data_IF_215283978668
#
_entry.id   IF_215283978668
#
_cell.length_a   1.000
_cell.length_b   1.000
_cell.length_c   1.000
_cell.angle_alpha   90.00
_cell.angle_beta   90.00
_cell.angle_gamma   90.00
#
_symmetry.space_group_name_H-M   'P 1'
#
loop_
_entity.id
_entity.type
_entity.pdbx_description
1 polymer ?
#
# COMPACT_ATOMS: atom_id res chain seq x y z
N UNK A 1 54.18 37.44 -15.00
CA UNK A 1 53.27 38.06 -13.50
C UNK A 1 52.15 37.73 -13.32
N UNK A 2 52.04 36.77 -12.24
CA UNK A 2 50.45 36.16 -12.37
C UNK A 2 49.42 37.48 -12.09
N UNK A 3 48.80 37.94 -12.96
CA UNK A 3 47.58 38.82 -12.66
C UNK A 3 46.92 38.52 -12.04
N UNK A 4 46.60 39.52 -10.68
CA UNK A 4 45.80 38.69 -9.63
C UNK A 4 44.44 39.31 -9.82
N UNK A 5 43.71 38.16 -10.18
CA UNK A 5 42.09 38.33 -10.85
C UNK A 5 41.43 38.44 -9.55
N UNK A 6 40.94 39.92 -9.31
CA UNK A 6 39.88 40.44 -8.14
C UNK A 6 38.76 39.88 -8.73
N UNK A 7 38.33 38.72 -7.81
CA UNK A 7 37.39 37.84 -7.42
C UNK A 7 36.22 39.04 -7.34
N UNK A 8 34.94 38.81 -8.26
CA UNK A 8 34.13 39.92 -8.30
C UNK A 8 32.44 39.48 -6.74
N UNK A 9 33.05 40.75 -5.59
CA UNK A 9 32.25 40.69 -4.64
C UNK A 9 31.00 39.52 -4.91
N UNK A 10 30.23 39.62 -6.19
CA UNK A 10 29.04 38.75 -6.11
C UNK A 10 29.52 37.36 -5.98
N UNK A 11 30.26 37.16 -6.93
CA UNK A 11 30.87 35.40 -6.62
C UNK A 11 31.24 34.68 -4.88
N UNK A 12 31.85 36.45 -4.14
CA UNK A 12 32.37 35.44 -2.71
C UNK A 12 30.74 35.42 -2.19
N UNK A 13 29.92 36.22 -2.25
CA UNK A 13 28.40 36.14 -1.44
C UNK A 13 27.66 35.01 -1.94
N UNK A 14 27.60 34.37 -3.53
CA UNK A 14 27.21 33.74 -3.73
C UNK A 14 28.11 31.89 -3.29
N UNK A 15 28.99 32.09 -2.83
CA UNK A 15 29.59 31.07 -2.06
C UNK A 15 29.13 30.78 -0.75
N UNK A 16 29.43 32.10 -0.34
CA UNK A 16 29.28 31.69 1.22
C UNK A 16 27.39 31.12 1.50
N UNK A 17 26.55 31.83 0.17
CA UNK A 17 25.75 31.30 0.72
C UNK A 17 25.13 29.45 0.15
N UNK A 18 26.00 29.00 -0.88
CA UNK A 18 26.03 27.58 -1.13
C UNK A 18 26.49 26.96 0.01
N UNK A 19 27.64 27.33 0.91
CA UNK A 19 28.35 27.23 2.10
C UNK A 19 26.90 26.98 3.15
N UNK A 20 26.35 27.74 3.25
CA UNK A 20 25.60 28.33 3.96
C UNK A 20 24.40 27.24 4.00
N UNK A 21 23.61 26.76 3.03
CA UNK A 21 23.01 26.09 2.15
C UNK A 21 23.33 24.12 2.32
N UNK A 22 24.50 24.13 1.85
CA UNK A 22 25.37 22.84 1.94
C UNK A 22 25.60 22.61 3.73
N UNK A 23 25.63 23.25 4.54
CA UNK A 23 25.94 22.81 5.72
C UNK A 23 24.84 22.95 6.40
N UNK A 24 22.95 23.76 6.05
CA UNK A 24 21.58 23.44 6.61
C UNK A 24 21.36 21.97 5.95
N UNK A 25 21.55 21.63 4.59
CA UNK A 25 21.10 20.49 4.13
C UNK A 25 21.88 19.35 4.47
N UNK A 26 23.06 19.13 4.98
CA UNK A 26 23.76 18.35 5.93
C UNK A 26 22.91 18.09 7.40
N UNK A 27 22.72 18.78 7.86
CA UNK A 27 21.89 18.86 9.24
C UNK A 27 20.71 18.16 8.92
N UNK A 28 19.92 18.60 7.75
CA UNK A 28 18.56 18.60 7.71
C UNK A 28 18.80 16.51 7.06
N UNK A 29 20.00 16.33 6.45
CA UNK A 29 20.00 14.85 6.09
C UNK A 29 20.50 14.23 7.44
N UNK A 30 20.96 15.08 8.10
CA UNK A 30 21.90 13.97 9.52
C UNK A 30 20.40 13.78 10.41
N UNK A 31 19.24 14.75 10.52
CA UNK A 31 18.36 14.46 11.53
C UNK A 31 17.08 13.40 10.62
N UNK A 32 17.30 13.25 9.08
CA UNK A 32 16.62 12.58 8.52
C UNK A 32 17.29 11.09 8.78
N UNK A 33 18.31 11.19 8.83
CA UNK A 33 19.08 9.55 9.00
C UNK A 33 18.63 8.95 9.92
N UNK A 34 18.76 9.99 11.04
CA UNK A 34 18.03 9.65 12.52
C UNK A 34 16.82 8.81 12.65
N UNK A 35 15.38 10.18 11.77
CA UNK A 35 14.40 9.66 12.47
C UNK A 35 14.06 8.24 11.18
N UNK A 36 14.88 8.01 10.36
CA UNK A 36 14.92 7.24 9.26
C UNK A 36 15.33 5.63 10.20
N UNK A 37 16.01 5.65 10.88
CA UNK A 37 16.24 4.51 11.72
C UNK A 37 15.40 4.24 12.84
N UNK A 38 15.37 5.23 13.17
CA UNK A 38 14.05 4.52 14.44
C UNK A 38 12.70 4.17 13.72
N UNK A 39 12.75 5.26 12.72
CA UNK A 39 11.39 4.21 12.18
C UNK A 39 11.39 3.11 11.16
N UNK A 40 12.87 2.70 10.97
CA UNK A 40 13.30 1.25 10.88
C UNK A 40 13.16 0.38 11.97
N UNK A 41 13.26 0.43 13.22
CA UNK A 41 13.17 0.11 14.06
C UNK A 41 11.42 -0.60 14.78
N UNK A 42 11.52 0.81 14.47
CA UNK A 42 9.08 0.24 14.51
C UNK A 42 8.94 -0.36 13.47
N UNK A 43 9.01 -0.10 12.10
CA UNK A 43 8.72 -1.22 11.03
C UNK A 43 9.01 -2.39 11.84
N UNK A 44 10.50 -2.76 12.25
CA UNK A 44 10.29 -3.89 12.57
C UNK A 44 9.58 -4.58 13.46
N UNK A 45 9.49 -4.12 14.49
CA UNK A 45 8.90 -4.64 15.48
C UNK A 45 7.06 -4.60 15.23
N UNK A 46 6.73 -3.60 14.83
CA UNK A 46 5.27 -3.53 14.26
C UNK A 46 4.77 -5.19 12.73
N UNK A 47 5.92 -5.17 12.27
CA UNK A 47 6.27 -7.00 11.56
C UNK A 47 5.99 -8.17 12.50
N UNK A 48 6.82 -7.87 13.45
CA UNK A 48 6.62 -9.27 14.37
C UNK A 48 5.90 -8.92 15.00
N UNK A 49 4.93 -8.25 15.24
CA UNK A 49 3.83 -8.29 15.96
C UNK A 49 2.78 -8.86 15.13
N UNK A 50 2.40 -8.22 13.79
CA UNK A 50 0.86 -8.62 13.09
C UNK A 50 1.18 -10.08 12.61
N UNK A 51 2.51 -10.37 12.19
CA UNK A 51 2.83 -11.43 12.03
C UNK A 51 2.59 -12.73 13.47
N UNK A 52 2.75 -12.42 14.72
CA UNK A 52 2.41 -13.05 15.76
C UNK A 52 0.85 -13.01 15.81
N UNK A 53 0.10 -11.95 15.92
CA UNK A 53 -1.50 -11.55 15.50
C UNK A 53 -2.18 -12.54 14.35
N UNK A 54 -1.22 -12.85 13.37
CA UNK A 54 -2.09 -13.98 11.80
C UNK A 54 -1.91 -15.02 12.54
N UNK A 55 -0.74 -15.43 13.34
CA UNK A 55 -0.61 -17.05 14.10
C UNK A 55 -1.76 -17.14 14.70
N UNK A 56 -1.77 -16.53 15.77
CA UNK A 56 -3.38 -16.39 17.20
C UNK A 56 -4.37 -16.42 16.60
N UNK A 57 -4.73 -15.69 15.50
CA UNK A 57 -6.00 -15.87 14.55
C UNK A 57 -6.12 -16.74 14.07
N UNK A 58 -5.57 -17.43 13.05
CA UNK A 58 -5.51 -18.74 12.64
C UNK A 58 -5.21 -20.11 13.87
N UNK A 59 -4.90 -19.67 14.73
CA UNK A 59 -5.16 -20.90 15.88
C UNK A 59 -6.60 -21.16 16.48
N UNK A 60 -7.01 -19.53 16.98
CA UNK A 60 -8.35 -19.10 17.24
C UNK A 60 -9.47 -19.48 16.35
N UNK A 61 -9.44 -19.28 15.28
CA UNK A 61 -10.12 -19.81 14.17
C UNK A 61 -10.14 -21.54 14.23
N UNK A 62 -9.38 -22.03 14.00
CA UNK A 62 -9.35 -23.62 14.59
C UNK A 62 -9.81 -24.20 15.74
N UNK A 63 -9.56 -23.02 17.15
CA UNK A 63 -10.08 -23.67 18.21
C UNK A 63 -11.64 -22.91 17.94
N UNK A 64 -11.84 -22.21 17.55
CA UNK A 64 -13.64 -21.92 17.51
C UNK A 64 -14.16 -23.33 16.33
N UNK A 65 -13.46 -23.67 15.41
CA UNK A 65 -14.09 -24.50 14.53
C UNK A 65 -14.39 -25.88 15.45
N UNK A 66 -13.38 -26.53 15.80
CA UNK A 66 -13.05 -27.65 16.81
C UNK A 66 -14.19 -27.76 18.29
N UNK A 67 -14.37 -26.40 18.75
CA UNK A 67 -15.15 -26.55 19.56
C UNK A 67 -16.94 -26.25 19.16
N UNK A 68 -16.97 -25.56 18.16
CA UNK A 68 -18.41 -25.24 17.34
C UNK A 68 -18.76 -27.68 16.96
N UNK A 69 -17.80 -27.99 16.42
CA UNK A 69 -17.88 -29.21 16.28
C UNK A 69 -18.28 -30.28 17.33
N UNK A 70 -18.00 -29.32 18.43
CA UNK A 70 -18.02 -30.44 20.06
C UNK A 70 -19.51 -30.18 20.20
N UNK A 71 -19.53 -29.24 20.60
CA UNK A 71 -20.83 -28.29 20.74
C UNK A 71 -22.38 -28.85 20.12
N UNK A 72 -21.86 -29.60 18.57
CA UNK A 72 -22.86 -29.69 17.25
C UNK A 72 -23.43 -28.57 16.83
N UNK A 73 -22.58 -27.30 17.00
CA UNK A 73 -22.72 -26.76 16.31
C UNK A 73 -22.16 -26.05 14.86
N UNK A 74 -22.53 -24.81 14.14
CA UNK A 74 -21.85 -24.54 13.04
C UNK A 74 -20.81 -23.25 13.06
N UNK A 75 -19.32 -23.13 12.54
CA UNK A 75 -18.75 -21.73 13.00
C UNK A 75 -18.78 -20.75 11.82
N UNK A 76 -19.96 -20.17 11.27
CA UNK A 76 -19.55 -19.04 10.62
C UNK A 76 -18.68 -18.27 10.30
N UNK A 77 -17.51 -18.02 8.77
CA UNK A 77 -16.26 -17.73 9.11
C UNK A 77 -17.05 -15.67 8.74
N UNK A 78 -16.36 -15.17 9.55
CA UNK A 78 -16.38 -13.37 8.77
C UNK A 78 -16.35 -13.18 7.21
N UNK A 79 -17.07 -12.55 6.32
CA UNK A 79 -17.01 -11.85 5.42
C UNK A 79 -15.92 -10.89 4.87
N UNK A 80 -15.17 -11.28 3.63
CA UNK A 80 -14.07 -10.79 2.94
C UNK A 80 -14.50 -9.22 2.56
N UNK A 81 -13.68 -8.27 3.21
CA UNK A 81 -13.83 -6.82 3.28
C UNK A 81 -12.76 -6.30 2.08
N UNK A 82 -12.28 -7.12 1.67
CA UNK A 82 -11.56 -6.51 0.51
C UNK A 82 -11.38 -7.25 -0.93
N UNK A 83 -11.69 -6.22 -1.93
CA UNK A 83 -12.17 -7.20 -3.00
C UNK A 83 -10.60 -6.97 -4.28
N UNK A 84 -10.08 -7.26 -4.78
CA UNK A 84 -9.03 -7.70 -6.10
C UNK A 84 -9.82 -7.84 -7.43
N UNK A 85 -10.26 -6.45 -8.11
CA UNK A 85 -10.86 -6.47 -8.80
C UNK A 85 -10.04 -6.43 -10.40
N UNK A 86 -10.32 -7.39 -10.93
CA UNK A 86 -9.40 -7.28 -12.38
C UNK A 86 -10.30 -6.97 -13.89
N UNK A 87 -9.50 -6.16 -14.68
CA UNK A 87 -10.64 -6.28 -15.97
C UNK A 87 -10.07 -7.50 -17.25
N UNK A 88 -10.78 -7.96 -17.32
CA UNK A 88 -10.38 -9.19 -18.34
C UNK A 88 -11.04 -9.13 -19.74
N UNK A 89 -11.99 -8.47 -19.82
CA UNK A 89 -13.10 -8.02 -21.16
C UNK A 89 -12.34 -7.00 -21.75
N UNK A 90 -12.47 -6.39 -23.04
CA UNK A 90 -11.64 -5.31 -23.82
C UNK A 90 -13.01 -4.62 -24.08
N UNK A 91 -12.93 -3.70 -24.67
CA UNK A 91 -14.94 -2.15 -24.41
C UNK A 91 -15.67 -2.84 -25.57
N UNK A 92 -15.15 -3.67 -26.72
CA UNK A 92 -15.88 -4.16 -27.86
C UNK A 92 -17.47 -5.03 -26.94
N UNK A 93 -18.47 -5.09 -27.42
CA UNK A 93 -19.62 -5.43 -27.07
C UNK A 93 -19.80 -5.14 -26.00
N UNK A 94 -19.69 -4.66 -25.14
CA UNK A 94 -20.15 -4.32 -23.78
C UNK A 94 -21.40 -3.30 -24.08
N UNK A 95 -22.74 -3.25 -22.65
CA UNK A 95 -23.48 -2.56 -22.44
C UNK A 95 -23.36 -1.27 -22.17
N UNK A 96 -23.21 -0.13 -22.69
CA UNK A 96 -23.31 1.26 -21.81
C UNK A 96 -23.26 1.75 -20.51
N UNK A 97 -24.16 0.87 -19.51
CA UNK A 97 -24.26 0.76 -18.17
C UNK A 97 -22.66 0.29 -17.69
N UNK A 98 -22.53 -1.27 -18.04
CA UNK A 98 -21.52 -2.02 -17.85
C UNK A 98 -19.88 -1.40 -17.60
N UNK A 99 -19.85 -0.15 -18.99
CA UNK A 99 -18.66 0.18 -19.27
C UNK A 99 -18.92 1.57 -18.16
N UNK A 100 -19.89 2.29 -17.40
CA UNK A 100 -19.78 3.86 -17.05
C UNK A 100 -19.34 3.11 -15.44
N UNK A 101 -19.91 1.81 -14.96
CA UNK A 101 -19.37 1.07 -14.17
C UNK A 101 -17.93 1.31 -13.70
N UNK A 102 -17.32 0.14 -14.77
CA UNK A 102 -15.89 0.09 -15.14
C UNK A 102 -14.84 1.49 -15.13
N UNK A 103 -16.01 2.89 -15.27
CA UNK A 103 -15.02 3.81 -15.75
C UNK A 103 -15.13 4.52 -13.76
N UNK A 104 -16.25 4.33 -13.23
CA UNK A 104 -16.62 4.54 -11.63
C UNK A 104 -15.15 3.66 -10.67
N UNK A 105 -14.74 2.58 -11.08
CA UNK A 105 -13.90 1.62 -10.30
C UNK A 105 -12.68 2.14 -11.01
N UNK A 106 -12.71 3.17 -11.93
CA UNK A 106 -10.86 3.60 -12.61
C UNK A 106 -10.17 2.23 -13.31
N UNK A 107 -11.20 1.33 -14.08
CA UNK A 107 -10.60 0.08 -14.80
C UNK A 107 -10.72 0.49 -16.22
N UNK A 108 -9.88 1.38 -16.72
CA UNK A 108 -9.75 2.09 -18.44
C UNK A 108 -9.39 1.02 -19.19
N UNK A 109 -7.90 -0.14 -18.95
CA UNK A 109 -7.64 -0.83 -19.71
C UNK A 109 -7.96 -1.91 -19.16
N UNK A 110 -7.49 -2.82 -20.10
CA UNK A 110 -7.43 -4.49 -19.55
C UNK A 110 -6.17 -4.91 -19.10
N UNK A 111 -6.26 -5.58 -18.14
CA UNK A 111 -5.81 -5.90 -17.04
C UNK A 111 -4.91 -4.95 -15.85
N UNK A 112 -5.55 -4.05 -15.91
CA UNK A 112 -5.58 -2.89 -14.79
C UNK A 112 -6.38 -3.99 -13.29
N UNK A 113 -5.86 -3.45 -12.07
CA UNK A 113 -6.00 -3.83 -10.75
C UNK A 113 -6.19 -2.58 -10.40
N UNK A 114 -7.46 -2.90 -9.61
CA UNK A 114 -7.54 -2.09 -8.29
C UNK A 114 -8.22 -2.79 -6.91
N UNK A 115 -8.09 -2.49 -5.90
CA UNK A 115 -8.56 -2.93 -4.70
C UNK A 115 -9.74 -1.79 -4.22
N UNK A 116 -10.42 -2.42 -3.75
CA UNK A 116 -12.05 -2.23 -3.34
C UNK A 116 -12.74 -2.51 -1.98
N UNK A 117 -12.93 -1.60 -1.18
CA UNK A 117 -13.32 -1.49 -0.24
C UNK A 117 -14.33 -2.31 -0.07
N UNK A 118 -15.12 -3.20 0.48
CA UNK A 118 -16.74 -3.36 0.33
C UNK A 118 -17.02 -2.66 1.74
N UNK A 119 -18.12 -1.66 1.32
CA UNK A 119 -19.27 -0.84 2.06
C UNK A 119 -20.24 -1.51 2.48
N UNK A 120 -20.56 -2.48 1.53
CA UNK A 120 -21.78 -3.39 1.35
C UNK A 120 -21.69 -4.78 0.81
N UNK A 121 -22.56 -5.86 0.89
CA UNK A 121 -22.44 -7.30 0.94
C UNK A 121 -22.68 -7.57 -0.48
N UNK A 122 -23.67 -6.39 -1.40
CA UNK A 122 -24.09 -6.44 -2.75
C UNK A 122 -23.67 -6.41 -3.97
N UNK A 123 -22.15 -7.60 -4.13
CA UNK A 123 -22.19 -7.79 -5.61
C UNK A 123 -22.33 -9.25 -5.91
N UNK A 124 -23.78 -9.73 -6.14
CA UNK A 124 -24.42 -10.41 -6.40
C UNK A 124 -24.36 -10.17 -8.13
N UNK A 125 -24.30 -10.75 -8.87
CA UNK A 125 -24.21 -11.26 -10.31
C UNK A 125 -24.20 -10.14 -11.60
N UNK A 126 -23.04 -9.70 -11.54
CA UNK A 126 -23.14 -9.70 -12.79
C UNK A 126 -21.25 -10.16 -13.24
N UNK A 127 -21.16 -10.93 -14.26
CA UNK A 127 -20.16 -11.40 -14.81
C UNK A 127 -18.47 -10.77 -14.85
N UNK A 128 -18.16 -10.16 -14.09
CA UNK A 128 -16.69 -9.55 -13.64
C UNK A 128 -16.37 -11.01 -12.57
N UNK A 129 -15.32 -11.90 -13.63
CA UNK A 129 -14.65 -12.62 -12.68
C UNK A 129 -13.82 -12.42 -11.60
N UNK A 130 -13.84 -12.10 -10.57
CA UNK A 130 -13.48 -11.96 -9.49
C UNK A 130 -12.35 -13.29 -9.07
N UNK A 131 -11.43 -13.48 -9.40
CA UNK A 131 -10.62 -14.00 -8.75
C UNK A 131 -9.68 -13.37 -8.30
N UNK A 132 -9.42 -13.45 -6.89
CA UNK A 132 -8.77 -14.33 -6.25
C UNK A 132 -9.06 -14.00 -4.77
N UNK A 133 -9.16 -15.03 -3.98
CA UNK A 133 -9.35 -14.80 -2.35
C UNK A 133 -7.80 -14.20 -2.25
N UNK A 134 -7.47 -13.34 -1.57
CA UNK A 134 -6.43 -12.19 -1.55
C UNK A 134 -5.68 -13.28 0.18
N UNK A 135 -5.44 -14.76 -0.20
CA UNK A 135 -4.48 -15.05 0.76
C UNK A 135 -3.30 -14.61 0.16
N UNK A 136 -2.18 -13.17 0.90
CA UNK A 136 -1.15 -12.75 1.20
C UNK A 136 -0.29 -13.27 0.90
N UNK A 137 0.30 -14.34 0.60
CA UNK A 137 1.60 -15.13 0.69
C UNK A 137 2.53 -13.83 0.97
N UNK A 138 2.99 -13.56 1.43
CA UNK A 138 4.47 -12.74 1.93
C UNK A 138 5.40 -13.59 0.93
N UNK A 139 5.74 -12.69 -0.26
CA UNK A 139 7.16 -12.38 -0.79
C UNK A 139 7.67 -10.90 -0.02
#
# INVERSE_FOLDING_TARGET
>A
MGGEVMVPESVLKKRKREEEWAVAKKEEIAALKKKNAENRQLIYKRAKEYAKEYEEQAKELIRLKREAKLKGGFYVNPEAKLLFIIRIRGINAMHPKTRKILQLLRLRQVMWVVCYVSTFPTLENDRLIILFHGDSSGS
#
